data_IF_007655638783
#
_entry.id   IF_007655638783
#
_cell.length_a   1.000
_cell.length_b   1.000
_cell.length_c   1.000
_cell.angle_alpha   90.00
_cell.angle_beta   90.00
_cell.angle_gamma   90.00
#
_symmetry.space_group_name_H-M   'P 1'
#
loop_
_entity.id
_entity.type
_entity.pdbx_description
1 polymer ?
#
# COMPACT_ATOMS: atom_id res chain seq x y z
N UNK A 1 53.40 19.11 -40.60
CA UNK A 1 52.63 17.89 -41.03
C UNK A 1 51.61 16.96 -39.75
N UNK A 2 50.87 17.02 -39.37
CA UNK A 2 49.64 16.54 -38.56
C UNK A 2 49.51 15.10 -38.43
N UNK A 3 49.60 14.45 -37.70
CA UNK A 3 49.59 12.56 -37.56
C UNK A 3 48.58 12.67 -36.20
N UNK A 4 47.46 11.96 -36.72
CA UNK A 4 46.17 11.87 -36.29
C UNK A 4 46.11 11.05 -34.65
N UNK A 5 44.98 11.31 -34.23
CA UNK A 5 44.52 10.93 -33.44
C UNK A 5 44.16 9.36 -32.90
N UNK A 6 44.37 8.71 -32.01
CA UNK A 6 43.72 7.62 -31.15
C UNK A 6 43.74 7.27 -29.59
N UNK A 7 42.57 7.17 -29.58
CA UNK A 7 42.19 6.30 -28.55
C UNK A 7 41.93 7.57 -26.76
N UNK A 8 40.65 7.55 -26.61
CA UNK A 8 39.42 6.39 -26.12
C UNK A 8 38.28 7.18 -25.54
N UNK A 9 37.35 6.83 -25.58
CA UNK A 9 36.14 6.16 -24.95
C UNK A 9 35.16 6.52 -24.35
N UNK A 10 33.81 6.51 -24.76
CA UNK A 10 33.17 7.45 -24.68
C UNK A 10 32.40 7.38 -23.00
N UNK A 11 31.93 8.75 -22.30
CA UNK A 11 31.03 8.30 -21.44
C UNK A 11 29.53 7.28 -21.06
N UNK A 12 29.75 6.35 -20.54
CA UNK A 12 28.75 5.65 -20.60
C UNK A 12 27.61 6.29 -19.35
N UNK A 13 26.44 7.57 -19.55
CA UNK A 13 25.53 8.01 -19.39
C UNK A 13 24.48 7.31 -18.91
N UNK A 14 23.74 7.28 -18.37
CA UNK A 14 22.74 6.65 -17.85
C UNK A 14 21.85 6.25 -18.86
N UNK A 15 21.19 4.55 -18.39
CA UNK A 15 20.19 4.43 -19.86
C UNK A 15 18.89 3.86 -19.13
N UNK A 16 18.39 5.47 -18.53
CA UNK A 16 16.86 4.77 -18.04
C UNK A 16 16.06 4.20 -19.47
N UNK A 17 15.84 2.93 -19.10
CA UNK A 17 15.34 1.89 -19.83
C UNK A 17 13.91 2.46 -19.77
N UNK A 18 12.96 3.41 -20.61
CA UNK A 18 11.56 3.57 -20.93
C UNK A 18 10.69 2.35 -21.67
N UNK A 19 10.90 1.32 -20.98
CA UNK A 19 10.60 0.04 -20.84
C UNK A 19 9.39 0.36 -20.56
N UNK A 20 7.49 0.39 -20.99
CA UNK A 20 6.58 -0.18 -20.52
C UNK A 20 6.51 -1.26 -19.63
N UNK A 21 6.19 -0.33 -18.25
CA UNK A 21 6.21 -1.39 -16.91
C UNK A 21 4.80 -2.48 -17.62
N UNK A 22 5.93 -3.77 -17.21
CA UNK A 22 5.00 -4.81 -16.91
C UNK A 22 4.80 -5.46 -16.04
N UNK A 23 3.33 -5.47 -15.77
CA UNK A 23 2.91 -6.31 -14.25
C UNK A 23 1.45 -7.38 -14.96
N UNK A 24 1.76 -8.14 -15.83
CA UNK A 24 0.76 -8.88 -16.36
C UNK A 24 0.39 -9.89 -15.42
N UNK A 25 0.96 -10.48 -14.81
CA UNK A 25 0.47 -11.68 -13.58
C UNK A 25 1.40 -11.16 -12.54
N UNK A 26 1.22 -12.02 -11.60
CA UNK A 26 1.21 -12.26 -9.89
C UNK A 26 2.64 -12.00 -10.06
N UNK A 27 3.48 -12.99 -10.73
CA UNK A 27 5.29 -12.97 -10.27
C UNK A 27 5.70 -11.40 -10.56
N UNK A 28 5.52 -10.73 -12.21
CA UNK A 28 5.86 -9.61 -12.36
C UNK A 28 5.61 -8.40 -11.39
N UNK A 29 4.20 -8.04 -10.59
CA UNK A 29 3.57 -7.34 -9.88
C UNK A 29 4.88 -7.65 -8.95
N UNK A 30 4.77 -8.97 -8.06
CA UNK A 30 6.00 -9.35 -6.98
C UNK A 30 7.51 -8.67 -7.77
N UNK A 31 7.88 -8.81 -8.49
CA UNK A 31 9.13 -8.63 -8.99
C UNK A 31 9.66 -7.29 -8.84
N UNK A 32 8.27 -6.35 -9.43
CA UNK A 32 8.47 -5.21 -9.53
C UNK A 32 8.04 -4.30 -8.29
N UNK A 33 7.62 -4.84 -7.71
CA UNK A 33 7.49 -4.48 -6.20
C UNK A 33 8.92 -4.64 -5.25
N UNK A 34 9.46 -5.83 -5.28
CA UNK A 34 10.84 -5.90 -4.39
C UNK A 34 11.89 -5.61 -4.33
N UNK A 35 12.30 -4.50 -3.27
CA UNK A 35 13.57 -3.69 -2.98
C UNK A 35 12.84 -2.46 -2.91
N UNK A 36 11.11 -2.43 -2.99
CA UNK A 36 10.86 -1.15 -3.29
C UNK A 36 10.49 -0.72 -1.59
N UNK A 37 10.39 0.43 -0.92
CA UNK A 37 9.64 1.28 -0.03
C UNK A 37 8.19 1.89 -0.85
N UNK A 38 7.10 1.48 -0.15
CA UNK A 38 6.39 2.23 -0.41
C UNK A 38 5.79 2.92 1.03
N UNK A 39 5.41 4.32 0.89
CA UNK A 39 5.14 5.38 1.63
C UNK A 39 3.90 6.26 1.57
N UNK A 40 2.60 5.87 2.52
CA UNK A 40 1.62 7.03 2.45
C UNK A 40 1.62 7.50 3.80
N UNK A 41 0.89 9.11 3.13
CA UNK A 41 1.36 10.24 4.63
C UNK A 41 0.24 11.17 3.80
N UNK A 42 -0.64 11.72 4.73
CA UNK A 42 -1.41 13.23 4.74
C UNK A 42 -2.45 12.58 3.73
N UNK A 43 -2.61 13.36 2.21
CA UNK A 43 -4.16 12.96 1.77
C UNK A 43 -4.15 11.69 1.42
N UNK A 44 -2.97 11.00 1.07
CA UNK A 44 -3.10 9.58 0.35
C UNK A 44 -3.57 8.51 1.53
N UNK A 45 -3.70 8.67 3.45
CA UNK A 45 -4.44 8.29 3.74
C UNK A 45 -5.85 8.51 3.97
N UNK A 46 -7.05 7.19 3.50
CA UNK A 46 -8.22 7.56 3.63
C UNK A 46 -8.60 7.86 4.69
N UNK A 47 -10.05 7.98 5.12
CA UNK A 47 -10.75 8.09 6.20
C UNK A 47 -11.30 6.76 6.79
N UNK A 48 -11.35 5.63 5.94
CA UNK A 48 -11.31 4.11 6.87
C UNK A 48 -10.19 3.18 6.16
N UNK A 49 -8.86 3.59 7.11
CA UNK A 49 -7.99 2.11 6.50
C UNK A 49 -8.37 0.95 6.77
N UNK A 50 -8.20 0.18 6.26
CA UNK A 50 -8.47 -1.48 6.77
C UNK A 50 -9.86 -1.51 7.33
N UNK A 51 -10.25 -0.68 6.36
CA UNK A 51 -12.08 -0.80 6.33
C UNK A 51 -12.60 -0.12 7.85
N UNK A 52 -12.15 0.07 9.10
CA UNK A 52 -12.33 0.71 9.91
C UNK A 52 -11.71 2.64 9.75
N UNK A 53 -12.93 3.54 10.96
CA UNK A 53 -12.91 4.96 10.69
C UNK A 53 -11.35 5.21 11.42
N UNK A 54 -11.22 6.16 11.14
CA UNK A 54 -9.91 6.56 11.59
C UNK A 54 -9.92 7.75 12.65
N UNK A 55 -11.61 7.88 12.72
CA UNK A 55 -11.60 8.60 14.20
C UNK A 55 -12.04 7.84 15.33
N UNK A 56 -11.89 6.68 15.30
CA UNK A 56 -12.27 5.71 16.78
C UNK A 56 -11.85 4.93 17.26
N UNK A 57 -11.36 5.19 18.44
CA UNK A 57 -10.27 4.93 19.23
C UNK A 57 -10.41 3.05 19.19
N UNK A 58 -9.21 2.50 18.94
CA UNK A 58 -8.99 1.03 18.94
C UNK A 58 -8.08 0.50 19.47
N UNK A 59 -7.32 1.50 20.65
CA UNK A 59 -6.31 1.38 21.14
C UNK A 59 -4.81 1.53 20.51
N UNK A 60 -3.74 0.21 20.65
CA UNK A 60 -3.01 0.05 19.73
C UNK A 60 -3.19 -0.17 18.29
N UNK A 61 -4.76 -0.87 18.25
CA UNK A 61 -5.08 -0.87 16.40
C UNK A 61 -5.65 0.32 16.05
N UNK A 62 -5.89 1.28 16.43
CA UNK A 62 -6.54 2.91 15.76
C UNK A 62 -5.66 2.58 14.45
N UNK A 63 -6.29 3.35 13.18
CA UNK A 63 -6.25 3.36 12.27
C UNK A 63 -5.98 4.73 11.48
N UNK A 64 -5.96 5.96 13.03
CA UNK A 64 -5.33 7.27 12.93
C UNK A 64 -3.62 7.04 12.28
N UNK A 65 -3.61 7.06 11.10
CA UNK A 65 -2.19 6.91 10.95
C UNK A 65 -1.97 8.51 10.08
N UNK A 66 -0.46 8.72 10.55
CA UNK A 66 0.45 9.95 10.12
C UNK A 66 1.13 9.75 9.01
N UNK A 67 1.88 8.42 8.92
CA UNK A 67 2.72 7.87 7.84
C UNK A 67 2.23 6.71 8.21
N UNK A 68 2.26 5.61 6.97
CA UNK A 68 2.86 4.04 7.09
C UNK A 68 4.24 4.11 5.75
N UNK A 69 5.11 3.03 6.22
CA UNK A 69 5.61 2.51 5.38
C UNK A 69 5.89 0.95 5.40
N UNK A 70 6.00 0.91 3.71
CA UNK A 70 6.51 -0.64 3.82
C UNK A 70 7.54 -1.09 2.90
N UNK A 71 8.10 -1.52 3.97
CA UNK A 71 9.64 -2.43 2.81
C UNK A 71 8.93 -3.48 2.18
N UNK A 72 9.45 -3.80 0.87
CA UNK A 72 9.30 -4.96 0.32
C UNK A 72 11.16 -5.77 -0.02
N UNK A 73 11.09 -6.22 0.68
CA UNK A 73 12.45 -7.71 0.42
C UNK A 73 11.88 -9.20 1.00
N UNK A 74 12.25 -9.78 0.26
CA UNK A 74 12.68 -11.27 -0.05
C UNK A 74 11.18 -11.98 0.39
N UNK A 75 10.15 -11.35 -0.90
CA UNK A 75 8.57 -11.77 -0.73
C UNK A 75 7.88 -11.51 0.78
N UNK A 76 8.65 -10.76 1.58
CA UNK A 76 7.99 -10.18 2.70
C UNK A 76 7.47 -8.95 2.98
N UNK A 77 7.07 -8.28 3.94
CA UNK A 77 6.72 -6.49 3.90
C UNK A 77 6.90 -6.54 5.48
N UNK A 78 7.98 -5.66 5.67
CA UNK A 78 7.82 -5.09 6.82
C UNK A 78 6.79 -3.73 7.02
N UNK A 79 5.81 -3.24 7.51
CA UNK A 79 5.30 -2.52 7.68
C UNK A 79 5.83 -1.86 8.70
N UNK A 80 5.72 -0.39 8.79
CA UNK A 80 6.03 0.93 10.23
C UNK A 80 4.69 1.40 9.67
N UNK A 81 4.13 1.73 10.77
CA UNK A 81 2.87 2.96 10.90
C UNK A 81 3.25 3.93 11.99
N UNK A 82 3.69 5.12 11.52
CA UNK A 82 3.47 6.49 12.81
C UNK A 82 1.66 6.34 12.97
N UNK A 83 0.97 6.51 14.20
CA UNK A 83 0.10 7.04 14.19
C UNK A 83 -0.21 8.33 14.74
N UNK A 84 -1.33 9.08 14.40
CA UNK A 84 -1.43 10.46 14.46
C UNK A 84 -2.34 10.28 15.97
N UNK A 85 -2.58 11.70 16.44
CA UNK A 85 -3.25 11.66 17.72
C UNK A 85 -4.77 11.76 17.48
N UNK A 86 -5.31 11.12 18.49
CA UNK A 86 -6.62 11.27 18.33
C UNK A 86 -7.59 11.80 19.26
N UNK A 87 -7.74 13.29 19.40
CA UNK A 87 -8.60 14.14 20.01
C UNK A 87 -9.98 13.87 20.44
N UNK A 88 -9.90 13.88 21.65
CA UNK A 88 -11.42 13.87 22.05
C UNK A 88 -11.95 12.46 22.61
N UNK A 89 -10.89 11.54 22.75
CA UNK A 89 -11.09 9.65 22.58
C UNK A 89 -10.13 8.75 23.11
N UNK A 90 -10.52 9.16 24.18
CA UNK A 90 -9.57 9.09 25.52
C UNK A 90 -9.54 7.55 25.58
N UNK A 91 -10.74 6.94 25.72
CA UNK A 91 -11.17 5.24 25.64
C UNK A 91 -11.28 4.41 24.62
N UNK A 92 -11.18 3.17 24.66
CA UNK A 92 -11.36 2.78 23.77
C UNK A 92 -12.73 2.38 23.28
N UNK A 93 -12.96 2.37 21.89
CA UNK A 93 -14.91 2.45 21.48
C UNK A 93 -14.92 3.93 21.22
N UNK A 94 -14.40 5.12 21.85
CA UNK A 94 -14.71 6.31 21.52
C UNK A 94 -14.46 7.17 20.15
N UNK A 95 -15.33 7.84 19.68
CA UNK A 95 -15.01 8.66 18.47
C UNK A 95 -14.59 9.82 19.00
N UNK A 96 -13.68 9.96 18.40
CA UNK A 96 -12.83 11.27 17.89
C UNK A 96 -12.50 12.11 17.24
N UNK A 97 -11.31 12.73 16.96
CA UNK A 97 -10.93 13.16 15.81
C UNK A 97 -9.57 13.47 15.31
N UNK A 98 -9.13 12.28 14.31
CA UNK A 98 -7.31 12.00 14.14
C UNK A 98 -7.42 13.34 13.42
N UNK A 99 -6.10 13.55 14.01
CA UNK A 99 -5.12 14.40 13.76
C UNK A 99 -3.69 13.88 13.17
N UNK A 100 -3.33 13.79 12.09
CA UNK A 100 -2.20 13.04 11.22
C UNK A 100 -1.26 13.33 11.16
N UNK A 101 -1.52 15.09 12.03
CA UNK A 101 -0.42 16.33 11.90
C UNK A 101 0.24 16.14 13.18
N UNK A 102 0.10 15.38 13.97
CA UNK A 102 0.68 15.23 15.38
C UNK A 102 0.80 13.74 16.17
N UNK A 103 1.88 13.54 15.18
CA UNK A 103 2.75 12.08 15.68
C UNK A 103 2.56 11.49 16.75
N UNK A 104 2.12 10.17 16.70
CA UNK A 104 1.86 9.46 18.06
C UNK A 104 3.19 8.42 18.19
N UNK A 105 2.26 7.25 18.66
CA UNK A 105 3.01 5.94 18.70
C UNK A 105 4.19 5.45 17.46
N UNK A 106 4.67 4.92 17.26
CA UNK A 106 5.15 4.08 15.88
C UNK A 106 5.31 2.63 16.51
N UNK A 107 4.41 2.05 15.57
CA UNK A 107 4.23 0.19 15.74
C UNK A 107 4.86 -0.21 14.18
N UNK A 108 5.67 -1.69 14.72
CA UNK A 108 6.18 -2.02 13.44
C UNK A 108 5.79 -3.75 13.22
N UNK A 109 5.39 -4.41 12.23
CA UNK A 109 4.73 -5.59 12.03
C UNK A 109 5.53 -6.04 10.50
N UNK A 110 6.30 -7.26 10.98
CA UNK A 110 6.42 -8.05 9.86
C UNK A 110 5.71 -9.33 9.07
N UNK A 111 5.01 -9.33 7.78
CA UNK A 111 4.42 -10.32 7.49
C UNK A 111 5.15 -11.36 7.65
N UNK A 112 4.85 -12.85 7.54
CA UNK A 112 5.24 -13.90 7.17
C UNK A 112 4.93 -14.28 6.31
N UNK A 113 4.05 -13.96 5.46
CA UNK A 113 3.36 -14.20 4.02
C UNK A 113 3.12 -13.21 3.15
N UNK A 114 3.28 -13.23 2.05
CA UNK A 114 2.71 -12.39 0.89
C UNK A 114 2.16 -13.18 -0.09
N UNK A 115 0.79 -13.08 -0.95
CA UNK A 115 0.35 -13.11 -1.86
C UNK A 115 -0.23 -12.52 -2.77
N UNK A 116 0.10 -12.21 -4.22
CA UNK A 116 -0.54 -11.65 -4.92
C UNK A 116 -1.13 -12.38 -6.02
N UNK A 117 -2.23 -12.27 -6.50
CA UNK A 117 -3.58 -13.15 -7.04
C UNK A 117 -4.34 -12.53 -8.57
N UNK A 118 -4.49 -13.27 -8.94
CA UNK A 118 -5.90 -12.78 -10.37
C UNK A 118 -5.45 -11.06 -10.71
N UNK A 119 -4.10 -11.05 -11.50
CA UNK A 119 -4.02 -9.61 -12.13
C UNK A 119 -4.58 -9.03 -13.14
N UNK A 120 -4.98 -8.19 -13.04
CA UNK A 120 -5.87 -7.65 -14.47
C UNK A 120 -5.62 -6.44 -15.18
N UNK A 121 -5.37 -6.11 -16.16
CA UNK A 121 -5.34 -4.64 -17.04
C UNK A 121 -3.70 -4.22 -16.79
N UNK A 122 -2.63 -5.21 -16.49
CA UNK A 122 -1.29 -4.70 -16.52
C UNK A 122 -0.96 -4.42 -15.18
N UNK A 123 -1.72 -4.97 -14.21
CA UNK A 123 -1.33 -4.04 -12.96
C UNK A 123 -2.44 -3.28 -12.28
N UNK A 124 -3.86 -2.66 -13.26
CA UNK A 124 -4.46 -1.68 -12.63
C UNK A 124 -5.14 -2.58 -12.10
N UNK A 125 -5.49 -4.10 -11.44
CA UNK A 125 -5.97 -4.46 -10.74
C UNK A 125 -5.25 -6.01 -10.05
N UNK A 126 -5.00 -6.17 -8.89
CA UNK A 126 -4.27 -7.63 -8.24
C UNK A 126 -4.57 -7.58 -6.86
N UNK A 127 -5.11 -9.09 -6.78
CA UNK A 127 -5.52 -9.45 -4.93
C UNK A 127 -4.00 -9.53 -4.69
N UNK A 128 -4.27 -9.19 -3.09
CA UNK A 128 -3.34 -9.06 -2.10
C UNK A 128 -3.72 -9.79 -1.28
N UNK A 129 -2.94 -10.82 -0.02
CA UNK A 129 -2.72 -11.21 1.38
C UNK A 129 -1.96 -10.98 1.65
N UNK A 130 -1.52 -10.41 2.90
CA UNK A 130 -0.58 -10.04 3.94
C UNK A 130 -1.20 -11.13 5.00
N UNK A 131 -0.15 -11.87 5.31
CA UNK A 131 -0.24 -12.41 6.98
C UNK A 131 0.74 -12.17 7.71
N UNK A 132 0.64 -11.39 8.87
CA UNK A 132 1.48 -11.06 9.72
C UNK A 132 0.84 -11.95 11.31
N UNK A 133 1.89 -11.87 11.98
CA UNK A 133 1.85 -12.35 13.25
C UNK A 133 0.45 -12.23 13.96
N UNK A 134 -0.78 -13.00 14.31
CA UNK A 134 -2.01 -12.63 14.81
C UNK A 134 -2.69 -12.11 14.11
N UNK A 135 -2.74 -11.46 12.75
CA UNK A 135 -3.56 -10.92 12.58
C UNK A 135 -3.30 -10.69 10.50
N UNK A 136 -4.11 -10.70 9.45
CA UNK A 136 -4.28 -10.62 7.85
C UNK A 136 -4.73 -9.34 7.58
N UNK A 137 -4.42 -8.97 6.04
CA UNK A 137 -4.47 -8.13 5.63
C UNK A 137 -5.16 -8.24 4.09
N UNK A 138 -6.13 -8.33 3.26
CA UNK A 138 -6.73 -8.98 2.49
C UNK A 138 -7.40 -7.83 1.56
N UNK A 139 -7.27 -7.37 0.47
CA UNK A 139 -7.84 -6.87 -0.78
C UNK A 139 -7.46 -7.12 -2.12
N UNK A 140 -7.30 -5.98 -3.05
CA UNK A 140 -6.89 -5.24 -4.54
C UNK A 140 -6.19 -4.34 -4.21
N UNK A 141 -4.86 -4.42 -4.67
CA UNK A 141 -3.86 -3.33 -5.49
C UNK A 141 -4.25 -3.02 -6.91
N UNK A 142 -3.64 -1.49 -6.97
CA UNK A 142 -3.11 -1.23 -8.16
C UNK A 142 -1.78 -0.79 -8.57
N UNK A 143 -0.99 -0.68 -9.55
CA UNK A 143 -0.06 -0.33 -9.66
C UNK A 143 -0.30 1.16 -10.53
N UNK A 144 0.24 2.44 -10.61
CA UNK A 144 0.08 3.40 -11.88
C UNK A 144 0.79 3.22 -12.46
N UNK A 145 0.81 3.44 -14.07
CA UNK A 145 1.39 2.98 -15.48
C UNK A 145 2.79 3.33 -15.52
N UNK A 146 3.59 4.67 -14.65
CA UNK A 146 4.70 5.00 -14.81
C UNK A 146 5.30 4.47 -13.25
N UNK A 147 4.59 3.80 -12.46
CA UNK A 147 5.70 2.72 -11.30
C UNK A 147 5.40 4.12 -10.55
N UNK A 148 4.90 5.42 -9.82
CA UNK A 148 5.41 5.96 -9.31
C UNK A 148 4.64 5.87 -7.86
N UNK A 149 3.54 5.20 -7.78
CA UNK A 149 2.18 4.57 -6.70
C UNK A 149 1.69 3.46 -6.96
N UNK A 150 1.26 2.95 -5.59
CA UNK A 150 0.66 1.90 -5.78
C UNK A 150 -0.75 2.40 -4.36
N UNK A 151 -1.90 2.11 -5.26
CA UNK A 151 -2.73 1.94 -4.54
C UNK A 151 -3.40 0.33 -3.51
N UNK A 152 -3.70 0.48 -2.72
CA UNK A 152 -4.15 -0.61 -1.77
C UNK A 152 -5.71 -0.36 -0.93
N UNK A 153 -6.78 -1.03 -1.45
CA UNK A 153 -8.15 -1.07 -0.83
C UNK A 153 -7.94 -2.29 -0.26
N UNK A 154 -7.42 -2.23 1.28
CA UNK A 154 -7.23 -3.00 2.13
C UNK A 154 -8.50 -3.67 3.11
N UNK A 155 -8.65 -4.75 3.81
CA UNK A 155 -9.28 -4.78 4.79
C UNK A 155 -8.72 -5.98 5.62
N UNK A 156 -9.16 -5.92 7.39
CA UNK A 156 -8.94 -7.19 7.90
C UNK A 156 -9.45 -8.32 7.21
N UNK A 157 -8.42 -9.57 7.18
CA UNK A 157 -8.60 -11.05 6.76
C UNK A 157 -10.22 -11.40 7.69
N UNK A 158 -10.95 -11.99 6.58
CA UNK A 158 -12.50 -12.32 7.12
C UNK A 158 -13.27 -11.35 7.63
N UNK A 159 -13.24 -10.51 7.25
CA UNK A 159 -13.85 -9.26 8.19
C UNK A 159 -14.63 -8.34 6.74
N UNK A 160 -14.23 -8.80 5.68
CA UNK A 160 -15.21 -8.43 4.37
C UNK A 160 -14.99 -9.39 3.27
N UNK A 161 -16.10 -9.39 2.22
CA UNK A 161 -16.13 -9.78 1.18
C UNK A 161 -16.27 -8.59 0.00
N UNK A 162 -16.34 -8.67 -1.62
CA UNK A 162 -16.51 -8.13 -2.52
C UNK A 162 -15.20 -7.09 -2.81
N UNK A 163 -14.35 -7.49 -2.14
CA UNK A 163 -13.06 -6.91 -1.80
C UNK A 163 -11.85 -7.66 -3.31
N UNK A 164 -12.44 -8.28 -4.03
CA UNK A 164 -11.56 -8.17 -4.80
C UNK A 164 -11.47 -7.92 -6.35
N UNK A 165 -10.53 -8.43 -6.86
CA UNK A 165 -10.66 -7.80 -8.23
C UNK A 165 -11.63 -8.50 -9.34
N UNK A 166 -11.92 -9.53 -8.91
CA UNK A 166 -13.31 -10.17 -9.46
C UNK A 166 -14.46 -9.11 -9.14
N UNK A 167 -14.24 -8.54 -8.67
CA UNK A 167 -15.86 -7.85 -7.87
C UNK A 167 -15.35 -6.47 -7.87
N UNK A 168 -14.24 -6.60 -8.55
CA UNK A 168 -14.50 -4.36 -8.72
C UNK A 168 -13.21 -4.70 -8.99
N UNK A 169 -12.88 -3.07 -9.63
CA UNK A 169 -11.95 -2.24 -9.24
C UNK A 169 -11.69 -1.85 -8.31
N UNK A 170 -9.81 -1.32 -8.21
CA UNK A 170 -9.61 -0.68 -6.12
C UNK A 170 -10.30 0.47 -6.15
N UNK A 171 -11.37 0.76 -4.94
CA UNK A 171 -12.49 1.96 -4.52
C UNK A 171 -13.21 1.58 -5.32
N UNK A 172 -13.86 -0.21 -6.02
CA UNK A 172 -15.21 0.58 -6.80
C UNK A 172 -16.23 0.78 -5.54
N UNK A 173 -17.27 1.67 -5.56
CA UNK A 173 -18.03 1.76 -4.67
C UNK A 173 -18.84 0.94 -4.30
N UNK A 174 -19.87 0.40 -3.40
CA UNK A 174 -20.88 -0.17 -3.03
C UNK A 174 -20.49 -2.12 -3.84
N UNK A 175 -19.41 -2.64 -4.09
CA UNK A 175 -18.63 -4.09 -4.02
C UNK A 175 -18.61 -4.73 -2.68
N UNK A 176 -17.72 -3.88 -2.01
CA UNK A 176 -17.43 -4.26 -0.36
C UNK A 176 -19.18 -4.56 0.67
N UNK A 177 -18.99 -5.53 1.30
CA UNK A 177 -19.35 -5.20 2.64
C UNK A 177 -18.62 -6.03 3.32
N UNK A 178 -18.46 -5.25 4.71
CA UNK A 178 -17.91 -5.42 5.70
C UNK A 178 -18.81 -6.15 6.84
N UNK A 179 -18.46 -7.31 7.93
CA UNK A 179 -19.49 -7.98 8.52
C UNK A 179 -20.64 -7.63 7.98
N UNK A 180 -20.96 -8.28 6.67
CA UNK A 180 -22.74 -7.99 6.22
C UNK A 180 -22.97 -7.12 6.08
N UNK A 181 -22.42 -6.03 6.36
CA UNK A 181 -22.87 -4.80 6.13
C UNK A 181 -22.48 -3.75 4.96
N UNK A 182 -23.07 -3.21 4.07
CA UNK A 182 -22.74 -2.46 3.03
C UNK A 182 -21.66 -1.64 3.60
N UNK A 183 -20.60 -1.58 3.19
CA UNK A 183 -19.47 -0.68 3.46
C UNK A 183 -19.04 0.51 2.93
N UNK A 184 -19.25 1.98 3.27
CA UNK A 184 -19.81 3.43 2.80
C UNK A 184 -18.40 4.27 3.17
N UNK A 185 -17.42 3.74 3.54
CA UNK A 185 -15.90 4.48 4.04
C UNK A 185 -15.46 4.58 2.63
N UNK A 186 -14.11 5.30 2.90
CA UNK A 186 -12.87 5.01 1.94
C UNK A 186 -11.51 4.07 2.52
N UNK A 187 -11.49 3.22 1.61
CA UNK A 187 -10.37 2.23 2.21
C UNK A 187 -9.37 2.47 1.24
N UNK A 188 -9.22 3.28 0.36
CA UNK A 188 -8.09 3.38 -0.70
C UNK A 188 -6.96 3.93 0.21
N UNK A 189 -5.78 3.17 -0.07
CA UNK A 189 -4.29 3.56 0.76
C UNK A 189 -3.82 3.68 -0.53
N UNK A 190 -2.99 5.45 -0.70
CA UNK A 190 -2.12 5.55 -1.62
C UNK A 190 -1.06 5.37 -1.14
N UNK A 191 -0.06 4.80 -2.14
CA UNK A 191 1.66 4.59 -1.23
C UNK A 191 2.62 5.46 -2.86
N UNK A 192 3.60 6.02 -2.37
CA UNK A 192 4.74 6.79 -3.06
C UNK A 192 5.66 5.32 -3.25
N UNK A 193 5.69 4.59 -4.25
CA UNK A 193 6.99 3.89 -4.50
C UNK A 193 8.56 4.71 -4.58
N UNK A 194 9.19 4.51 -3.76
CA UNK A 194 10.78 4.50 -3.85
C UNK A 194 11.71 3.60 -3.85
N UNK A 195 12.88 3.41 -3.66
CA UNK A 195 13.90 2.97 -3.70
C UNK A 195 14.46 2.82 -2.13
N UNK A 196 14.60 1.76 -0.94
CA UNK A 196 15.19 2.31 0.33
C UNK A 196 16.06 3.26 0.44
#
# INVERSE_FOLDING_TARGET
>A
PRGSERDAGGAGGAGGGGGTLDLTNPRKVEAFLEGKVLRMAGADVPSHPNGFDANVNFGQATQCYAEVEITVLGGSWTTRSVLGTLNGASDVGQVGMCDPNAPGASLEFASTAVLVGEVRGNGECFDVTATYAGFGQEGRGRISPDGATAAFEFFFKDQATGHRCADGDVGQPGTVTLNDTPFTGDAVQVYRIGEP
#
